data_IF_764380681078
#
_entry.id   IF_764380681078
#
_cell.length_a   1.000
_cell.length_b   1.000
_cell.length_c   1.000
_cell.angle_alpha   90.00
_cell.angle_beta   90.00
_cell.angle_gamma   90.00
#
_symmetry.space_group_name_H-M   'P 1'
#
loop_
_entity.id
_entity.type
_entity.pdbx_description
1 polymer ?
#
# COMPACT_ATOMS: atom_id res chain seq x y z
N UNK A 1 15.35 -16.65 18.95
CA UNK A 1 15.21 -16.20 17.29
C UNK A 1 13.62 -15.89 16.95
N UNK A 2 13.60 -14.72 16.60
CA UNK A 2 11.61 -14.26 16.01
C UNK A 2 11.93 -14.63 14.58
N UNK A 3 10.53 -15.81 14.14
CA UNK A 3 10.84 -16.13 13.28
C UNK A 3 10.18 -15.04 11.78
N UNK A 4 10.64 -15.17 10.86
CA UNK A 4 10.33 -13.87 9.50
C UNK A 4 8.90 -12.73 9.57
N UNK A 5 8.08 -14.26 9.94
CA UNK A 5 6.23 -13.45 10.12
C UNK A 5 6.21 -12.56 11.28
N UNK A 6 7.28 -11.98 11.93
CA UNK A 6 6.44 -11.31 12.68
C UNK A 6 7.21 -10.27 12.93
N UNK A 7 7.94 -9.75 11.77
CA UNK A 7 8.67 -8.81 10.68
C UNK A 7 7.42 -8.05 10.37
N UNK A 8 6.38 -8.80 9.81
CA UNK A 8 5.25 -8.03 8.75
C UNK A 8 4.69 -7.02 9.44
N UNK A 9 4.47 -5.79 8.60
CA UNK A 9 3.70 -5.18 9.08
C UNK A 9 2.14 -5.30 9.29
N UNK A 10 1.40 -4.86 10.04
CA UNK A 10 0.48 -5.12 9.92
C UNK A 10 -1.05 -4.36 9.45
N UNK A 11 -0.26 -3.06 9.13
CA UNK A 11 -0.90 -1.73 8.75
C UNK A 11 -0.89 -2.09 6.70
N UNK A 12 0.65 -2.95 6.90
CA UNK A 12 1.07 -3.31 5.49
C UNK A 12 0.30 -4.34 4.71
N UNK A 13 0.44 -5.43 5.77
CA UNK A 13 0.16 -7.08 5.54
C UNK A 13 -1.87 -7.05 5.46
N UNK A 14 -2.30 -6.09 4.47
CA UNK A 14 -3.60 -6.19 4.25
C UNK A 14 -3.66 -6.23 3.16
N UNK A 15 -4.26 -7.05 2.44
CA UNK A 15 -4.30 -6.79 0.78
C UNK A 15 -4.99 -6.09 0.13
N UNK A 16 -5.75 -4.93 0.86
CA UNK A 16 -5.58 -3.87 -0.22
C UNK A 16 -4.79 -2.71 0.09
N UNK A 17 -4.41 -2.72 1.23
CA UNK A 17 -3.26 -1.58 1.92
C UNK A 17 -2.06 -1.70 0.81
N UNK A 18 -2.06 -3.16 0.88
CA UNK A 18 -0.49 -3.98 0.41
C UNK A 18 -0.53 -3.18 -1.31
N UNK A 19 -1.93 -3.72 -2.02
CA UNK A 19 -2.46 -3.18 -3.43
C UNK A 19 -2.00 -1.57 -3.59
N UNK A 20 -2.71 -0.51 -2.66
CA UNK A 20 -2.80 0.37 -2.97
C UNK A 20 -1.13 1.12 -2.50
N UNK A 21 -0.18 0.58 -1.99
CA UNK A 21 0.98 0.67 -2.15
C UNK A 21 1.80 0.18 -2.98
N UNK A 22 1.83 -0.45 -3.23
CA UNK A 22 2.15 -1.38 -5.10
C UNK A 22 1.67 -0.39 -5.87
N UNK A 23 0.22 0.05 -6.02
CA UNK A 23 0.37 0.74 -7.35
C UNK A 23 1.33 1.98 -7.03
N UNK A 24 0.92 2.61 -5.97
CA UNK A 24 1.69 3.93 -5.85
C UNK A 24 3.09 3.73 -5.74
N UNK A 25 3.84 2.41 -5.70
CA UNK A 25 5.39 2.70 -6.16
C UNK A 25 5.34 2.74 -7.75
N UNK A 26 4.44 2.43 -8.43
CA UNK A 26 4.80 2.32 -10.27
C UNK A 26 3.84 3.45 -10.45
N UNK A 27 3.46 5.04 -9.94
CA UNK A 27 3.14 5.55 -9.99
C UNK A 27 3.46 7.06 -9.08
N UNK A 28 3.50 8.52 -9.65
CA UNK A 28 3.75 9.27 -8.83
C UNK A 28 2.47 9.49 -8.00
N UNK A 29 1.42 9.38 -9.03
CA UNK A 29 0.02 10.07 -8.37
C UNK A 29 -1.02 9.24 -8.75
N UNK A 30 -2.07 8.28 -7.95
CA UNK A 30 -3.18 7.70 -8.59
C UNK A 30 -4.16 8.02 -8.07
N UNK A 31 -4.92 8.03 -8.74
CA UNK A 31 -6.51 9.00 -8.66
C UNK A 31 -7.41 8.15 -7.70
N UNK A 32 -8.44 8.69 -6.98
CA UNK A 32 -9.53 7.47 -6.05
C UNK A 32 -10.00 6.40 -7.32
N UNK A 33 -10.77 7.07 -7.94
CA UNK A 33 -11.26 6.81 -8.93
C UNK A 33 -10.42 5.37 -9.59
N UNK A 34 -9.30 5.80 -10.11
CA UNK A 34 -8.30 4.56 -10.75
C UNK A 34 -8.34 3.31 -9.50
N UNK A 35 -7.48 3.86 -8.21
CA UNK A 35 -7.61 2.58 -7.25
C UNK A 35 -8.73 1.96 -7.15
N UNK A 36 -9.75 2.46 -7.34
CA UNK A 36 -11.37 2.01 -6.66
C UNK A 36 -11.24 0.91 -7.29
N UNK A 37 -11.23 0.87 -8.76
CA UNK A 37 -11.59 0.21 -9.77
C UNK A 37 -10.47 -0.26 -10.25
N UNK A 38 -8.96 -0.47 -10.11
CA UNK A 38 -8.04 -1.30 -10.03
C UNK A 38 -7.69 -2.42 -8.87
N UNK A 39 -8.35 -1.97 -7.74
CA UNK A 39 -8.62 -2.86 -6.38
C UNK A 39 -10.07 -3.25 -6.51
N UNK A 40 -10.56 -3.11 -7.04
CA UNK A 40 -11.81 -3.65 -6.93
C UNK A 40 -12.38 -3.04 -5.67
N UNK A 41 -12.46 -1.93 -5.13
CA UNK A 41 -12.85 -1.52 -3.96
C UNK A 41 -14.36 -0.65 -4.09
N UNK A 42 -15.23 -0.72 -3.19
CA UNK A 42 -15.89 0.80 -3.20
C UNK A 42 -15.41 2.08 -2.26
N UNK A 43 -16.31 2.79 -2.33
CA UNK A 43 -15.62 4.13 -1.92
C UNK A 43 -15.46 3.65 -0.59
N UNK A 44 -16.34 3.27 0.14
CA UNK A 44 -15.77 3.68 1.63
C UNK A 44 -14.89 2.56 2.60
N UNK A 45 -14.93 1.58 1.38
CA UNK A 45 -13.56 0.54 1.65
C UNK A 45 -12.14 1.01 1.62
N UNK A 46 -12.00 2.01 0.21
CA UNK A 46 -10.66 2.49 -0.41
C UNK A 46 -10.97 3.75 0.88
N UNK A 47 -11.39 4.74 0.96
CA UNK A 47 -11.45 5.60 1.85
C UNK A 47 -10.97 5.06 3.41
N UNK A 48 -11.49 4.02 3.94
CA UNK A 48 -11.12 3.61 4.98
C UNK A 48 -9.41 3.42 4.82
N UNK A 49 -9.17 2.54 4.03
CA UNK A 49 -7.72 1.61 3.66
C UNK A 49 -6.91 3.15 3.36
N UNK A 50 -7.13 4.28 3.05
CA UNK A 50 -6.71 5.22 2.70
C UNK A 50 -5.83 5.95 3.85
N UNK A 51 -7.15 5.99 4.78
CA UNK A 51 -7.17 6.58 5.83
C UNK A 51 -5.91 6.30 6.97
N UNK A 52 -6.22 4.83 6.68
CA UNK A 52 -5.57 4.03 7.98
C UNK A 52 -3.55 4.06 7.46
N UNK A 53 -3.70 4.23 6.19
CA UNK A 53 -2.10 4.59 5.58
C UNK A 53 -1.47 6.22 5.72
N UNK A 54 -2.52 7.05 5.46
CA UNK A 54 -2.46 8.58 5.82
C UNK A 54 -1.91 8.73 7.06
N UNK A 55 -2.71 8.29 8.07
CA UNK A 55 -2.30 7.96 9.58
C UNK A 55 -1.25 7.79 10.26
N UNK A 56 -0.71 6.21 9.76
CA UNK A 56 0.46 5.77 9.48
C UNK A 56 1.55 6.47 9.05
N UNK A 57 1.37 7.47 8.10
CA UNK A 57 2.50 8.60 7.74
C UNK A 57 2.83 7.92 6.29
N UNK A 58 2.12 6.76 5.63
CA UNK A 58 2.57 6.09 4.76
C UNK A 58 2.12 7.04 3.07
N UNK A 59 1.19 7.39 3.27
CA UNK A 59 0.96 8.14 1.46
C UNK A 59 0.13 9.51 2.28
N UNK A 60 0.10 10.47 1.30
CA UNK A 60 -0.70 11.45 1.27
C UNK A 60 -1.64 11.42 0.38
N UNK A 61 -2.71 12.42 1.19
CA UNK A 61 -4.19 12.40 0.17
C UNK A 61 -4.25 13.55 -0.47
N UNK A 62 -4.31 14.16 -1.42
CA UNK A 62 -4.36 15.48 -2.32
C UNK A 62 -5.67 15.63 -2.62
N UNK A 63 -6.25 16.83 -2.57
CA UNK A 63 -7.88 16.84 -3.10
C UNK A 63 -7.56 18.72 -3.68
N UNK A 64 -8.30 18.59 -5.26
CA UNK A 64 -7.75 19.35 -6.23
C UNK A 64 -8.90 19.52 -7.08
N UNK A 65 -8.64 20.40 -8.19
CA UNK A 65 -9.81 20.45 -9.09
C UNK A 65 -9.06 19.89 -10.63
N UNK A 66 -9.96 19.32 -11.30
CA UNK A 66 -9.15 19.59 -12.48
C UNK A 66 -10.55 19.85 -13.56
N UNK A 67 -10.64 21.04 -13.90
CA UNK A 67 -11.10 22.18 -14.45
C UNK A 67 -12.32 22.08 -13.06
N UNK A 68 -13.73 22.33 -13.34
CA UNK A 68 -14.45 22.24 -12.26
C UNK A 68 -14.58 21.13 -11.27
N UNK A 69 -14.24 20.37 -11.63
CA UNK A 69 -14.53 18.50 -10.94
C UNK A 69 -13.49 18.53 -10.32
N UNK A 70 -14.03 18.68 -9.01
CA UNK A 70 -13.24 17.79 -7.98
C UNK A 70 -12.52 16.71 -7.86
N UNK A 71 -10.75 16.40 -7.47
CA UNK A 71 -10.18 15.44 -7.63
C UNK A 71 -9.46 14.99 -6.72
N UNK A 72 -9.60 13.70 -5.95
CA UNK A 72 -9.06 13.00 -5.17
C UNK A 72 -7.92 12.15 -5.39
N UNK A 73 -6.49 12.37 -5.05
CA UNK A 73 -5.39 11.94 -5.68
C UNK A 73 -4.67 11.02 -4.24
N UNK A 74 -3.99 10.08 -4.42
CA UNK A 74 -2.99 9.49 -3.23
C UNK A 74 -1.36 9.48 -4.06
N UNK A 75 -0.57 9.77 -2.71
CA UNK A 75 0.54 9.42 -3.24
C UNK A 75 1.64 9.06 -2.46
N UNK A 76 2.10 8.18 -2.55
CA UNK A 76 3.12 7.43 -1.58
C UNK A 76 4.35 8.28 -0.76
N UNK A 77 4.47 8.47 0.43
CA UNK A 77 5.53 9.00 0.76
C UNK A 77 6.81 8.43 0.67
N UNK A 78 8.08 9.24 1.25
CA UNK A 78 9.36 8.05 1.07
C UNK A 78 9.34 7.59 2.51
N UNK A 79 8.76 7.71 3.16
CA UNK A 79 8.54 6.33 4.67
C UNK A 79 7.65 4.98 3.75
N UNK A 80 6.44 5.78 2.87
CA UNK A 80 5.77 4.72 2.56
C UNK A 80 6.53 3.52 1.65
N UNK A 81 6.86 4.54 0.67
CA UNK A 81 8.22 3.50 -0.49
C UNK A 81 8.83 2.75 0.08
N UNK A 82 9.57 3.15 1.51
CA UNK A 82 10.74 2.29 2.15
C UNK A 82 9.68 1.22 3.27
N UNK A 83 8.52 1.28 3.98
CA UNK A 83 7.84 0.73 4.64
C UNK A 83 7.64 -0.63 3.03
N UNK A 84 6.76 -0.59 2.10
CA UNK A 84 6.55 -0.98 1.41
C UNK A 84 7.75 -2.23 0.66
N UNK A 85 9.05 -1.56 0.60
CA UNK A 85 10.27 -2.30 0.65
C UNK A 85 10.63 -3.25 0.97
N UNK A 86 10.80 -2.65 2.53
CA UNK A 86 11.07 -3.74 3.75
C UNK A 86 10.29 -4.77 3.78
N UNK A 87 9.09 -4.69 3.89
CA UNK A 87 7.92 -5.31 3.73
C UNK A 87 8.09 -6.68 2.88
N UNK A 88 8.19 -6.16 1.50
CA UNK A 88 8.37 -7.21 0.55
C UNK A 88 9.60 -7.93 0.74
N UNK A 89 10.90 -7.10 1.36
CA UNK A 89 12.06 -7.75 1.86
C UNK A 89 11.51 -8.99 2.27
N UNK A 90 11.37 -8.48 3.49
CA UNK A 90 10.47 -9.51 4.54
C UNK A 90 9.36 -11.17 4.45
N UNK A 91 8.89 -10.61 2.97
CA UNK A 91 8.02 -11.61 2.29
C UNK A 91 9.11 -12.51 1.91
N UNK A 92 9.37 -12.15 0.85
CA UNK A 92 11.11 -12.62 0.27
C UNK A 92 11.78 -13.62 0.88
N UNK A 93 11.81 -13.00 2.21
CA UNK A 93 12.98 -14.18 3.19
C UNK A 93 12.16 -15.30 3.91
N UNK A 94 10.83 -14.99 3.81
CA UNK A 94 9.87 -16.12 3.73
C UNK A 94 10.08 -17.24 2.88
N UNK A 95 9.60 -16.97 1.64
CA UNK A 95 9.26 -17.75 0.38
C UNK A 95 10.58 -18.04 0.45
N UNK A 96 12.23 -17.31 0.59
CA UNK A 96 13.72 -18.48 0.40
C UNK A 96 13.44 -19.30 1.95
N UNK A 97 13.28 -19.23 3.08
CA UNK A 97 13.26 -19.89 4.04
C UNK A 97 12.23 -21.22 3.44
N UNK A 98 10.59 -20.93 2.82
CA UNK A 98 10.41 -21.91 2.97
C UNK A 98 10.60 -23.22 1.92
N UNK A 99 10.91 -22.57 0.76
CA UNK A 99 11.87 -22.84 -0.65
C UNK A 99 12.85 -24.19 -0.30
N UNK A 100 13.89 -23.33 1.18
CA UNK A 100 14.85 -23.64 1.30
C UNK A 100 14.38 -25.83 2.13
N UNK A 101 13.36 -25.39 2.87
CA UNK A 101 13.17 -26.29 3.85
C UNK A 101 12.23 -27.75 2.89
N UNK A 102 12.10 -27.12 1.81
CA UNK A 102 11.34 -28.34 0.95
C UNK A 102 12.28 -29.20 0.27
N UNK A 103 13.83 -29.43 0.57
CA UNK A 103 14.73 -30.11 -0.16
C UNK A 103 15.14 -31.37 0.91
#
# INVERSE_FOLDING_TARGET
MTHPSRSLDEVIHQKNRLGILAVLAEADYADFGYLKEILDLTDGNLSRHLQVLEEAGLVVIEKDFQGKRPRTRARSTRRGRKALADHLKTMQDLINRVNKEKR
#
